data_IF_584164692956
#
_entry.id   IF_584164692956
#
_cell.length_a   1.000
_cell.length_b   1.000
_cell.length_c   1.000
_cell.angle_alpha   90.00
_cell.angle_beta   90.00
_cell.angle_gamma   90.00
#
_symmetry.space_group_name_H-M   'P 1'
#
loop_
_entity.id
_entity.type
_entity.pdbx_description
1 polymer ?
#
# COMPACT_ATOMS: atom_id res chain seq x y z
N UNK A 1 -17.61 -10.41 -1.70
CA UNK A 1 -16.20 -9.17 -1.13
C UNK A 1 -15.71 -9.11 -2.62
N UNK A 2 -15.74 -7.27 -2.74
CA UNK A 2 -14.50 -7.32 -4.00
C UNK A 2 -12.90 -7.11 -3.98
N UNK A 3 -12.28 -7.61 -4.74
CA UNK A 3 -11.06 -7.53 -4.62
C UNK A 3 -10.48 -6.37 -5.48
N UNK A 4 -11.29 -5.73 -5.86
CA UNK A 4 -10.55 -4.31 -7.04
C UNK A 4 -9.72 -3.22 -6.17
N UNK A 5 -10.44 -3.32 -5.18
CA UNK A 5 -9.78 -2.36 -4.22
C UNK A 5 -8.24 -2.65 -4.16
N UNK A 6 -7.88 -3.73 -3.64
CA UNK A 6 -6.47 -4.01 -3.61
C UNK A 6 -5.81 -4.52 -4.88
N UNK A 7 -6.43 -4.33 -6.01
CA UNK A 7 -6.01 -4.19 -7.14
C UNK A 7 -5.52 -2.49 -7.94
N UNK A 8 -6.61 -1.57 -7.32
CA UNK A 8 -6.01 -0.10 -7.44
C UNK A 8 -5.10 0.47 -6.15
N UNK A 9 -4.94 -0.25 -5.26
CA UNK A 9 -4.14 0.02 -4.60
C UNK A 9 -2.39 -0.32 -5.05
N UNK A 10 -2.74 -1.63 -5.45
CA UNK A 10 -1.78 -2.07 -5.71
C UNK A 10 -0.90 -1.21 -7.19
N UNK A 11 -1.97 -0.76 -7.66
CA UNK A 11 -1.65 0.06 -9.17
C UNK A 11 -0.76 1.47 -8.23
N UNK A 12 -1.66 2.33 -7.58
CA UNK A 12 -1.37 3.47 -7.27
C UNK A 12 0.36 3.30 -6.30
N UNK A 13 0.26 1.80 -5.59
CA UNK A 13 1.64 2.18 -5.25
C UNK A 13 3.05 1.65 -5.99
N UNK A 14 2.38 1.06 -7.34
CA UNK A 14 3.91 1.13 -8.36
C UNK A 14 3.86 2.20 -8.85
N UNK A 15 2.79 3.34 -9.50
CA UNK A 15 2.93 4.44 -9.90
C UNK A 15 3.87 5.02 -8.78
N UNK A 16 3.56 5.21 -7.63
CA UNK A 16 4.92 5.82 -6.33
C UNK A 16 6.24 5.29 -6.48
N UNK A 17 6.22 4.15 -6.73
CA UNK A 17 7.26 3.77 -7.07
C UNK A 17 8.39 4.28 -8.32
N UNK A 18 7.52 4.47 -9.15
CA UNK A 18 7.74 4.83 -10.32
C UNK A 18 8.26 6.33 -9.99
N UNK A 19 7.53 7.10 -9.93
CA UNK A 19 6.96 8.45 -9.69
C UNK A 19 7.84 9.03 -8.41
N UNK A 20 8.67 8.29 -7.55
CA UNK A 20 9.34 9.17 -5.70
C UNK A 20 9.80 10.45 -6.59
N UNK A 21 11.12 10.24 -7.69
CA UNK A 21 11.82 10.97 -7.73
C UNK A 21 11.39 12.39 -8.21
N UNK A 22 10.74 12.18 -9.19
CA UNK A 22 9.70 13.37 -9.73
C UNK A 22 8.47 14.06 -8.76
N UNK A 23 7.98 13.30 -7.70
CA UNK A 23 7.33 13.62 -6.56
C UNK A 23 7.82 14.74 -5.67
N UNK A 24 9.21 13.72 -5.54
CA UNK A 24 10.11 14.31 -4.62
C UNK A 24 10.34 16.02 -5.06
N UNK A 25 10.32 16.36 -6.13
CA UNK A 25 10.89 17.63 -6.56
C UNK A 25 9.67 18.76 -6.64
N UNK A 26 8.28 18.09 -6.09
CA UNK A 26 7.29 18.97 -5.77
C UNK A 26 6.79 19.41 -4.46
N UNK A 27 7.04 20.24 -4.38
CA UNK A 27 6.14 20.72 -2.82
C UNK A 27 4.94 19.95 -2.27
N UNK A 28 5.53 19.35 -1.40
CA UNK A 28 4.41 18.84 -0.23
C UNK A 28 3.79 17.84 -0.68
N UNK A 29 4.61 16.64 -2.23
CA UNK A 29 3.25 15.90 -2.69
C UNK A 29 3.80 14.63 -2.25
N UNK A 30 4.68 14.71 -1.77
CA UNK A 30 5.33 13.27 -1.00
C UNK A 30 4.33 12.85 0.07
N UNK A 31 4.28 14.18 1.22
CA UNK A 31 3.05 14.39 1.82
C UNK A 31 1.22 14.16 1.64
N UNK A 32 1.21 14.61 0.27
CA UNK A 32 0.02 14.23 -0.23
C UNK A 32 -0.51 13.27 -0.39
N UNK A 33 0.83 12.58 -1.17
CA UNK A 33 0.66 11.26 -1.17
C UNK A 33 0.50 10.25 -0.12
N UNK A 34 1.33 10.52 0.55
CA UNK A 34 0.76 9.03 1.73
C UNK A 34 -0.05 9.62 2.37
N UNK A 35 -0.84 10.84 2.94
CA UNK A 35 -2.63 11.30 3.13
C UNK A 35 -3.22 10.49 1.92
N UNK A 36 -3.31 11.00 0.71
CA UNK A 36 -3.76 9.82 -0.17
C UNK A 36 -4.10 8.30 0.09
N UNK A 37 -2.64 7.59 0.43
CA UNK A 37 -2.96 5.71 0.61
C UNK A 37 -4.10 5.96 1.70
N UNK A 38 -3.63 7.22 2.95
CA UNK A 38 -4.54 6.34 4.48
C UNK A 38 -5.87 7.03 4.09
N UNK A 39 -5.90 8.14 3.21
CA UNK A 39 -7.78 8.08 2.77
C UNK A 39 -8.36 7.50 1.78
N UNK A 40 -7.34 6.59 0.75
CA UNK A 40 -7.77 5.15 0.07
C UNK A 40 -8.31 4.02 1.30
N UNK A 41 -7.25 3.76 1.98
CA UNK A 41 -7.94 2.78 3.05
C UNK A 41 -8.78 2.95 3.67
N UNK A 42 -9.10 4.04 4.78
CA UNK A 42 -10.62 4.23 5.21
C UNK A 42 -11.74 4.87 4.63
N UNK A 43 -11.77 4.84 3.14
CA UNK A 43 -12.64 4.79 2.14
C UNK A 43 -13.16 3.15 1.19
N UNK A 44 -12.17 2.60 1.27
CA UNK A 44 -12.36 1.42 0.43
C UNK A 44 -11.85 0.25 0.87
N UNK A 45 -10.94 0.05 1.73
CA UNK A 45 -10.10 -0.80 2.43
C UNK A 45 -10.93 -1.00 4.01
N UNK A 46 -10.99 -0.52 4.47
CA UNK A 46 -11.35 -0.48 6.28
C UNK A 46 -12.72 -0.90 6.06
N UNK A 47 -13.60 -0.57 5.11
CA UNK A 47 -14.75 -0.96 5.39
C UNK A 47 -15.20 -2.78 5.32
N UNK A 48 -14.12 -3.05 4.27
CA UNK A 48 -14.11 -5.02 4.08
C UNK A 48 -13.75 -5.34 5.03
N UNK A 49 -15.00 -6.47 6.08
CA UNK A 49 -14.76 -7.03 7.03
C UNK A 49 -14.72 -8.47 6.82
N UNK A 50 -14.44 -8.71 5.51
CA UNK A 50 -13.78 -10.37 4.97
C UNK A 50 -15.32 -11.55 5.39
N UNK A 51 -16.64 -10.87 6.25
CA UNK A 51 -17.22 -11.84 6.87
C UNK A 51 -17.94 -13.29 5.95
N UNK A 52 -18.05 -12.72 4.52
CA UNK A 52 -18.39 -13.64 3.44
C UNK A 52 -17.01 -14.53 3.09
N UNK A 53 -15.78 -14.38 3.68
CA UNK A 53 -14.68 -15.36 3.30
C UNK A 53 -14.69 -16.82 4.08
N UNK A 54 -14.76 -18.09 3.32
CA UNK A 54 -14.28 -18.97 3.84
C UNK A 54 -13.10 -18.80 5.29
N UNK A 55 -13.25 -19.86 6.38
CA UNK A 55 -12.49 -19.56 7.88
C UNK A 55 -11.26 -19.66 7.16
N UNK A 56 -10.74 -20.74 6.15
CA UNK A 56 -9.63 -20.71 6.08
C UNK A 56 -8.83 -19.74 5.27
N UNK A 57 -9.64 -18.76 4.24
CA UNK A 57 -8.73 -17.30 3.37
C UNK A 57 -9.19 -16.29 4.67
N UNK A 58 -10.35 -16.13 5.44
CA UNK A 58 -10.48 -15.30 6.10
C UNK A 58 -9.00 -14.76 6.95
N UNK A 59 -8.22 -16.32 7.86
CA UNK A 59 -7.51 -16.36 8.87
C UNK A 59 -6.44 -15.27 8.17
N UNK A 60 -5.68 -16.01 6.95
CA UNK A 60 -4.63 -15.13 5.75
C UNK A 60 -4.97 -14.26 5.14
N UNK A 61 -6.74 -13.13 4.83
CA UNK A 61 -6.74 -12.48 4.24
C UNK A 61 -6.77 -11.42 5.47
N UNK A 62 -7.20 -10.99 6.27
CA UNK A 62 -7.30 -10.81 8.05
C UNK A 62 -6.08 -10.21 8.30
N UNK A 63 -5.01 -11.05 8.22
CA UNK A 63 -3.54 -10.89 9.03
C UNK A 63 -2.68 -10.28 8.00
N UNK A 64 -2.98 -10.55 6.13
CA UNK A 64 -3.00 -9.64 5.72
C UNK A 64 -3.59 -8.01 4.97
N UNK A 65 -4.57 -8.35 5.41
CA UNK A 65 -4.82 -6.45 5.62
C UNK A 65 -4.44 -6.26 6.74
N UNK A 66 -4.43 -6.45 7.85
CA UNK A 66 -3.94 -5.67 9.23
C UNK A 66 -2.56 -5.37 8.68
N UNK A 67 -1.93 -6.04 8.11
CA UNK A 67 -0.19 -5.63 7.89
C UNK A 67 -0.09 -4.74 6.69
N UNK A 68 -0.79 -4.43 5.63
CA UNK A 68 -1.13 -3.88 5.04
C UNK A 68 -1.29 -2.55 5.36
N UNK A 69 -2.41 -2.19 6.05
CA UNK A 69 -2.74 -1.33 6.69
C UNK A 69 -1.54 -0.17 7.74
N UNK A 70 -0.69 -0.81 9.06
CA UNK A 70 0.41 -1.12 9.16
C UNK A 70 1.19 -0.45 8.16
N UNK A 71 1.80 -1.26 7.22
CA UNK A 71 2.78 -0.72 6.27
C UNK A 71 2.24 0.70 5.23
N UNK A 72 0.90 0.84 5.22
CA UNK A 72 0.65 2.54 4.65
C UNK A 72 1.27 3.56 5.97
N UNK A 73 0.52 3.41 6.84
CA UNK A 73 1.25 4.57 7.78
C UNK A 73 2.60 4.48 8.35
N UNK A 74 3.30 3.34 8.21
CA UNK A 74 4.70 3.74 7.49
C UNK A 74 5.47 4.32 6.34
N UNK A 75 4.54 3.91 5.36
CA UNK A 75 4.85 4.59 4.07
C UNK A 75 4.73 5.65 4.15
N UNK A 76 3.35 6.77 4.54
CA UNK A 76 3.47 7.86 5.15
C UNK A 76 4.50 8.55 6.08
N UNK A 77 4.42 7.87 6.67
CA UNK A 77 5.85 8.04 7.58
C UNK A 77 6.77 8.59 7.09
N UNK A 78 7.06 7.57 6.23
CA UNK A 78 8.89 7.65 5.73
C UNK A 78 8.59 8.81 4.37
N UNK A 79 7.55 8.89 3.64
CA UNK A 79 7.28 10.13 2.79
C UNK A 79 7.28 11.72 3.58
N UNK A 80 6.77 11.53 4.67
CA UNK A 80 6.84 12.80 5.54
C UNK A 80 8.55 13.11 5.18
N UNK A 81 9.31 12.16 6.12
CA UNK A 81 10.29 12.46 6.31
C UNK A 81 11.53 12.27 5.14
N UNK A 82 11.38 11.63 3.96
CA UNK A 82 11.69 12.01 2.45
C UNK A 82 11.52 13.88 2.52
N UNK A 83 10.30 14.23 1.94
CA UNK A 83 9.83 15.42 1.85
C UNK A 83 10.73 16.77 2.66
N UNK A 84 10.91 16.32 4.01
CA UNK A 84 11.69 17.17 4.90
C UNK A 84 13.60 16.95 4.70
N UNK A 85 13.95 15.95 4.24
CA UNK A 85 15.43 15.54 4.36
C UNK A 85 16.31 16.47 3.54
N UNK A 86 17.17 17.08 3.77
CA UNK A 86 18.19 18.22 2.79
C UNK A 86 19.72 17.51 2.65
N UNK A 87 19.45 16.41 3.00
CA UNK A 87 20.98 16.03 3.08
C UNK A 87 20.83 14.46 1.51
N UNK A 88 21.54 14.52 0.72
CA UNK A 88 21.36 13.92 -0.62
C UNK A 88 21.55 11.88 0.25
N UNK A 89 22.72 11.85 1.08
CA UNK A 89 22.68 10.44 1.60
C UNK A 89 21.39 9.76 1.95
N UNK A 90 21.09 11.30 3.10
CA UNK A 90 19.95 10.73 4.13
C UNK A 90 18.80 10.23 2.83
N UNK A 91 18.39 11.55 2.13
CA UNK A 91 17.56 11.08 1.06
C UNK A 91 17.63 9.84 0.48
N UNK A 92 18.99 9.50 -0.24
CA UNK A 92 18.98 8.57 -0.94
C UNK A 92 18.53 6.68 0.14
N UNK A 93 18.99 6.71 1.54
CA UNK A 93 19.08 6.16 2.07
C UNK A 93 17.36 5.62 2.79
N UNK A 94 16.61 7.19 2.49
CA UNK A 94 14.95 7.06 2.33
C UNK A 94 14.14 6.75 1.93
N UNK A 95 14.57 6.92 0.34
CA UNK A 95 14.39 6.59 -1.02
C UNK A 95 14.31 4.61 -0.96
N UNK A 96 15.71 4.31 -0.54
CA UNK A 96 15.37 3.34 -0.28
C UNK A 96 14.84 2.05 0.26
N UNK A 97 15.10 2.88 1.56
CA UNK A 97 13.56 2.29 2.69
C UNK A 97 12.05 2.14 1.85
N UNK A 98 12.11 3.30 1.79
CA UNK A 98 10.21 3.75 0.53
C UNK A 98 10.13 2.38 -0.20
N UNK A 99 10.72 2.30 -0.89
CA UNK A 99 11.73 1.64 -2.33
C UNK A 99 11.14 -0.53 -1.67
N UNK A 100 11.77 -0.35 -0.40
CA UNK A 100 11.38 -1.72 0.03
C UNK A 100 9.74 -1.95 0.72
N UNK A 101 9.52 -0.80 1.44
CA UNK A 101 8.07 -0.80 1.77
C UNK A 101 7.26 -0.95 0.92
N UNK A 102 7.32 0.24 -0.40
CA UNK A 102 6.26 -0.20 -1.67
C UNK A 102 6.35 -2.24 -2.12
N UNK A 103 7.57 -2.37 -2.54
CA UNK A 103 7.51 -3.91 -2.87
C UNK A 103 7.00 -4.64 -2.02
N UNK A 104 6.98 -4.60 -0.26
CA UNK A 104 6.21 -5.16 0.56
C UNK A 104 4.61 -5.18 0.80
N UNK A 105 4.34 -3.92 0.34
CA UNK A 105 2.84 -3.57 0.26
C UNK A 105 2.13 -3.95 -1.26
N UNK A 106 3.18 -4.04 -2.26
CA UNK A 106 2.63 -4.64 -3.59
C UNK A 106 2.69 -6.27 -3.48
N UNK A 107 3.37 -6.94 -2.58
CA UNK A 107 3.02 -8.11 -2.37
C UNK A 107 2.18 -8.41 -1.49
N UNK A 108 1.65 -7.64 -0.82
CA UNK A 108 0.82 -7.57 0.52
C UNK A 108 -0.87 -7.86 -0.51
N UNK A 109 -0.72 -6.95 -1.49
CA UNK A 109 -1.94 -6.64 -2.17
C UNK A 109 -2.23 -7.81 -3.10
N UNK A 110 -0.70 -8.72 -3.54
CA UNK A 110 -1.03 -9.23 -4.77
C UNK A 110 -1.30 -10.81 -3.68
N UNK A 111 -1.13 -11.08 -2.37
CA UNK A 111 -1.33 -12.40 -2.25
C UNK A 111 -3.10 -12.22 -1.49
N UNK A 112 -3.46 -11.11 -1.57
CA UNK A 112 -4.59 -10.97 -1.07
C UNK A 112 -5.69 -11.32 -1.89
N UNK A 113 -4.86 -10.22 -3.25
CA UNK A 113 -5.94 -10.73 -4.48
C UNK A 113 -5.44 -12.41 -5.36
N UNK A 114 -4.69 -13.30 -5.24
CA UNK A 114 -4.62 -14.26 -5.19
C UNK A 114 -5.65 -14.95 -3.86
N UNK A 115 -6.04 -14.73 -2.54
CA UNK A 115 -6.61 -15.40 -2.07
C UNK A 115 -8.26 -15.13 -2.72
N UNK A 116 -8.83 -14.25 -3.09
CA UNK A 116 -10.11 -13.84 -3.76
C UNK A 116 -10.29 -14.79 -5.18
N UNK A 117 -9.49 -14.61 -5.90
CA UNK A 117 -9.34 -15.57 -7.25
C UNK A 117 -9.69 -17.24 -6.91
N UNK A 118 -9.01 -17.68 -5.55
CA UNK A 118 -9.64 -18.84 -5.43
C UNK A 118 -10.47 -19.05 -4.97
N UNK A 119 -11.86 -18.29 -4.56
CA UNK A 119 -13.23 -18.40 -4.69
C UNK A 119 -14.23 -18.47 -5.11
N UNK A 120 -13.15 -17.91 -6.50
CA UNK A 120 -13.71 -18.12 -7.93
C UNK A 120 -13.21 -19.35 -8.57
N UNK A 121 -13.69 -21.02 -8.07
CA UNK A 121 -13.24 -21.74 -8.92
C UNK A 121 -14.05 -21.49 -10.53
N UNK A 122 -13.56 -21.38 -11.65
CA UNK A 122 -14.06 -21.05 -13.07
C UNK A 122 -15.63 -21.17 -13.18
N UNK A 123 -16.17 -20.54 -13.75
CA UNK A 123 -17.32 -20.45 -14.37
C UNK A 123 -17.64 -21.94 -15.31
#
# INVERSE_FOLDING_TARGET
MNFSAYQQLKIDLQTLATDLTPLQQESGALVRQGQGFLSFWETQLAPLTGEQLPEKIYSAWRSLHTELYRGLRLLNTDLIFLQGSRSPSTQSQKQQQIQTRLTQLDQYCTEIIKLGDRLTPEA
#
